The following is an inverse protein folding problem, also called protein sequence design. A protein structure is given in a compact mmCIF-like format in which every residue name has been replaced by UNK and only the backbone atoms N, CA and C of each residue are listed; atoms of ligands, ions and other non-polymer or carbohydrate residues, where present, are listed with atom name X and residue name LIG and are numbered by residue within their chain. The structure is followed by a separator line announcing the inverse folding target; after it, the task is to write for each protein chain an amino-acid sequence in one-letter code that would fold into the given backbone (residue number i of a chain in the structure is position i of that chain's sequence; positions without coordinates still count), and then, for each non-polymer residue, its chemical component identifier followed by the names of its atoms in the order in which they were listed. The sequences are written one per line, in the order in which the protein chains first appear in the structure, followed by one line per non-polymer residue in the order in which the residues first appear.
data_IF_544211379030
#
_entry.id   IF_544211379030
#
_cell.length_a   1.000
_cell.length_b   1.000
_cell.length_c   1.000
_cell.angle_alpha   90.00
_cell.angle_beta   90.00
_cell.angle_gamma   90.00
#
_symmetry.space_group_name_H-M   'P 1'
#
loop_
_entity.id
_entity.type
_entity.pdbx_description
1 polymer ?
#
# COMPACT_ATOMS: atom_id res chain seq x y z
N UNK A 1 29.86 -3.56 0.98
CA UNK A 1 28.20 -3.51 1.03
C UNK A 1 27.52 -4.47 1.04
N UNK A 2 27.23 -5.75 2.41
CA UNK A 2 26.57 -6.33 2.50
C UNK A 2 25.54 -5.33 2.90
N UNK A 3 24.08 -5.64 1.99
CA UNK A 3 22.60 -5.51 1.89
C UNK A 3 22.24 -6.50 2.30
N UNK A 4 21.58 -6.66 3.82
CA UNK A 4 21.06 -7.72 4.57
C UNK A 4 19.59 -7.76 4.47
N UNK A 5 19.24 -8.40 3.32
CA UNK A 5 17.75 -8.17 3.06
C UNK A 5 16.85 -9.30 4.08
N UNK A 6 16.30 -8.13 4.79
CA UNK A 6 15.37 -8.78 6.24
C UNK A 6 13.96 -9.54 5.72
N UNK A 7 13.83 -10.56 5.52
CA UNK A 7 12.00 -10.95 5.18
C UNK A 7 11.48 -11.56 6.85
N UNK A 8 10.51 -11.02 7.22
CA UNK A 8 9.71 -11.79 8.39
C UNK A 8 8.27 -11.93 7.83
N UNK A 9 7.82 -13.40 7.84
CA UNK A 9 6.44 -13.64 7.91
C UNK A 9 5.51 -13.09 9.12
N UNK A 10 4.41 -12.50 8.70
CA UNK A 10 3.40 -12.10 9.66
C UNK A 10 2.15 -12.59 8.92
N UNK A 11 1.43 -12.86 10.38
CA UNK A 11 -0.06 -13.19 10.36
C UNK A 11 -1.39 -12.23 10.68
N UNK A 12 -2.24 -11.93 10.17
CA UNK A 12 -3.10 -11.20 10.51
C UNK A 12 -3.98 -11.95 9.60
N UNK A 13 -5.37 -11.44 10.30
CA UNK A 13 -6.87 -12.07 10.02
C UNK A 13 -7.79 -11.23 10.16
N UNK A 14 -8.42 -11.14 9.21
CA UNK A 14 -9.52 -9.63 9.01
C UNK A 14 -11.18 -10.43 9.42
N UNK A 15 -11.78 -9.79 10.07
CA UNK A 15 -13.36 -10.33 10.04
C UNK A 15 -14.51 -8.84 9.56
N UNK A 16 -14.96 -9.40 8.40
CA UNK A 16 -16.09 -8.66 7.52
C UNK A 16 -17.63 -9.57 8.32
N UNK A 17 -18.51 -8.42 8.49
CA UNK A 17 -20.10 -8.70 9.36
C UNK A 17 -20.69 -8.27 7.83
N UNK A 18 -21.59 -9.13 7.06
CA UNK A 18 -22.09 -9.16 6.01
C UNK A 18 -23.23 -8.14 6.37
N UNK A 19 -23.84 -7.92 7.81
CA UNK A 19 -24.72 -6.87 8.02
C UNK A 19 -24.39 -5.51 7.68
N UNK A 20 -23.27 -5.18 7.53
CA UNK A 20 -22.97 -3.68 7.33
C UNK A 20 -23.28 -3.15 5.53
N UNK A 21 -22.90 -4.64 4.95
CA UNK A 21 -23.04 -4.19 3.22
C UNK A 21 -24.53 -4.32 3.15
N UNK A 22 -25.39 -5.09 3.65
CA UNK A 22 -26.74 -5.03 3.60
C UNK A 22 -27.52 -3.87 3.84
N UNK A 23 -27.09 -2.98 5.21
CA UNK A 23 -27.91 -1.83 5.41
C UNK A 23 -26.96 -0.90 4.61
N UNK A 24 -25.95 -0.77 3.71
CA UNK A 24 -25.59 0.47 3.34
C UNK A 24 -25.55 -0.13 1.85
N UNK A 25 -26.05 -0.88 1.44
CA UNK A 25 -25.97 -1.38 0.27
C UNK A 25 -24.43 -0.74 -0.84
N UNK A 26 -24.00 -1.03 0.01
CA UNK A 26 -22.35 -0.72 -0.43
C UNK A 26 -21.48 -2.20 0.03
N UNK A 27 -20.87 -2.62 -0.71
CA UNK A 27 -19.79 -4.31 -0.70
C UNK A 27 -18.42 -3.38 0.01
N UNK A 28 -17.70 -4.43 0.58
CA UNK A 28 -16.62 -3.84 1.05
C UNK A 28 -15.73 -4.13 0.02
N UNK A 29 -14.77 -2.87 -0.21
CA UNK A 29 -13.60 -3.07 -0.90
C UNK A 29 -12.35 -3.87 -0.36
N UNK A 30 -11.62 -4.04 -1.35
CA UNK A 30 -10.51 -5.50 -1.10
C UNK A 30 -9.56 -4.42 0.26
N UNK A 31 -9.31 -4.70 1.36
CA UNK A 31 -7.95 -4.15 2.29
C UNK A 31 -7.16 -3.72 1.59
N UNK A 32 -6.31 -2.39 1.37
CA UNK A 32 -5.01 -2.66 1.05
C UNK A 32 -3.82 -2.32 1.69
N UNK A 33 -3.06 -2.46 1.85
CA UNK A 33 -1.54 -2.97 2.66
C UNK A 33 -0.95 -1.34 2.45
N UNK A 34 -0.08 -0.66 3.08
CA UNK A 34 0.71 0.19 2.60
C UNK A 34 2.03 -0.23 2.93
N UNK A 35 3.41 0.24 2.57
CA UNK A 35 4.60 -0.06 2.79
C UNK A 35 5.17 0.75 2.95
N UNK A 36 5.90 1.21 4.48
CA UNK A 36 7.13 1.96 4.25
C UNK A 36 8.58 1.58 4.48
N UNK A 37 9.31 1.45 3.30
CA UNK A 37 10.42 0.83 3.53
C UNK A 37 11.35 1.78 4.08
N UNK A 38 12.24 1.50 5.15
CA UNK A 38 13.31 1.70 5.71
C UNK A 38 14.50 1.47 5.72
N UNK A 39 15.79 1.78 5.88
CA UNK A 39 17.16 1.26 5.91
C UNK A 39 17.67 1.65 7.44
N UNK A 40 18.11 1.03 8.06
CA UNK A 40 19.26 1.54 8.64
C UNK A 40 20.59 1.31 8.51
N UNK A 41 21.49 2.41 8.58
CA UNK A 41 22.93 1.65 8.40
C UNK A 41 24.07 1.71 9.81
N UNK A 42 25.41 1.56 9.54
CA UNK A 42 26.21 1.41 10.79
C UNK A 42 26.43 2.50 11.57
N UNK A 43 26.00 3.55 10.92
CA UNK A 43 25.91 5.15 11.87
C UNK A 43 24.79 4.96 12.59
N UNK A 44 23.51 3.71 12.74
CA UNK A 44 22.54 4.01 13.37
C UNK A 44 21.41 4.90 12.58
N UNK A 45 21.91 5.41 11.35
CA UNK A 45 20.79 6.35 10.94
C UNK A 45 20.08 5.84 10.46
N UNK A 46 19.26 6.32 10.12
CA UNK A 46 17.26 5.82 10.02
C UNK A 46 16.96 6.31 8.64
N UNK A 47 16.57 5.91 7.11
CA UNK A 47 16.44 6.61 6.48
C UNK A 47 15.07 5.62 5.45
N UNK A 48 14.22 6.38 5.13
CA UNK A 48 13.05 5.57 4.24
C UNK A 48 13.82 5.70 3.04
N UNK A 49 13.33 4.85 2.31
CA UNK A 49 14.10 4.35 0.95
C UNK A 49 12.75 4.38 0.23
N UNK A 50 11.75 4.32 0.56
CA UNK A 50 10.41 4.07 -0.49
C UNK A 50 8.88 4.14 0.03
N UNK A 51 8.08 4.05 -0.65
CA UNK A 51 7.06 3.94 -0.23
C UNK A 51 6.36 3.05 -1.48
N UNK A 52 5.04 2.13 -1.19
CA UNK A 52 4.09 1.19 -2.17
C UNK A 52 3.46 0.66 -1.22
N UNK A 53 2.12 0.22 -1.94
CA UNK A 53 1.09 -0.40 -1.64
C UNK A 53 0.73 -1.24 -2.74
N UNK A 54 -0.43 -1.98 -2.29
CA UNK A 54 -0.85 -3.39 -2.51
C UNK A 54 -2.50 -3.54 -1.91
N UNK A 55 -3.51 -3.67 -3.44
CA UNK A 55 -4.61 -4.20 -2.75
C UNK A 55 -4.37 -5.54 -2.67
N UNK A 56 -5.03 -5.98 -1.27
CA UNK A 56 -5.19 -7.58 -1.06
C UNK A 56 -5.67 -8.03 -2.48
N UNK A 57 -5.73 -9.41 -2.83
CA UNK A 57 -6.19 -10.02 -3.64
C UNK A 57 -7.46 -10.75 -3.61
N UNK A 58 -8.53 -10.20 -4.32
CA UNK A 58 -9.91 -10.46 -4.15
C UNK A 58 -10.44 -11.87 -4.39
N UNK A 59 -9.17 -13.19 -3.84
CA UNK A 59 -9.36 -14.48 -4.38
C UNK A 59 -8.29 -15.37 -3.45
N UNK A 60 -8.87 -16.54 -2.81
CA UNK A 60 -8.03 -16.97 -2.08
C UNK A 60 -7.06 -17.68 -3.32
N UNK A 61 -5.81 -17.74 -2.56
CA UNK A 61 -4.44 -18.16 -2.79
C UNK A 61 -2.90 -18.03 -3.09
N UNK A 62 -2.20 -18.37 -3.66
CA UNK A 62 -0.73 -18.02 -3.74
C UNK A 62 -0.29 -17.34 -4.12
N UNK A 63 0.05 -15.87 -4.18
CA UNK A 63 0.37 -14.75 -4.65
C UNK A 63 2.02 -14.10 -4.59
N UNK A 64 2.72 -13.56 -5.24
CA UNK A 64 4.39 -13.71 -5.42
C UNK A 64 4.11 -12.51 -6.07
N UNK A 65 4.01 -11.16 -5.46
CA UNK A 65 4.38 -10.08 -6.68
C UNK A 65 5.36 -9.21 -6.24
N UNK A 66 6.01 -8.16 -7.49
CA UNK A 66 7.11 -6.84 -7.29
C UNK A 66 6.16 -5.62 -7.19
N UNK A 67 6.07 -5.06 -6.32
CA UNK A 67 5.96 -4.11 -6.12
C UNK A 67 6.91 -2.36 -6.49
N UNK A 68 6.89 -1.99 -7.32
CA UNK A 68 7.72 -1.14 -7.52
C UNK A 68 7.56 0.12 -6.15
N UNK A 69 8.54 0.73 -5.70
CA UNK A 69 8.31 1.62 -4.56
C UNK A 69 9.00 3.04 -5.21
N UNK A 70 8.54 3.87 -4.45
CA UNK A 70 9.04 5.41 -5.09
C UNK A 70 9.03 6.13 -3.22
N UNK A 71 9.59 7.36 -3.25
CA UNK A 71 9.89 8.04 -2.25
C UNK A 71 9.71 9.58 -2.98
N UNK A 72 8.98 10.44 -1.69
CA UNK A 72 9.31 11.96 -2.08
C UNK A 72 10.64 12.04 -2.28
N UNK A 73 11.19 13.10 -3.05
CA UNK A 73 12.36 14.02 -3.12
C UNK A 73 11.95 15.31 -2.56
N UNK A 74 12.62 15.67 -1.82
CA UNK A 74 12.68 17.51 -1.51
C UNK A 74 13.22 18.56 -2.93
N UNK A 75 12.68 19.53 -2.44
CA UNK A 75 12.94 20.80 -3.69
C UNK A 75 14.54 20.79 -3.98
N UNK A 76 15.34 20.84 -3.29
CA UNK A 76 16.93 20.82 -2.79
C UNK A 76 17.97 20.16 -3.10
N UNK A 77 19.04 20.34 -3.55
CA UNK A 77 20.29 19.51 -3.33
C UNK A 77 20.63 19.41 -2.00
N UNK A 78 20.71 20.13 -0.92
CA UNK A 78 20.32 20.18 0.31
C UNK A 78 19.68 18.56 0.88
N UNK A 79 18.47 18.20 0.37
CA UNK A 79 17.81 17.16 1.29
C UNK A 79 18.87 16.19 1.08
N UNK A 80 19.02 15.68 -0.31
CA UNK A 80 19.16 14.35 -0.69
C UNK A 80 21.05 14.77 -0.12
N UNK A 81 21.85 16.16 0.13
CA UNK A 81 22.71 15.41 0.98
C UNK A 81 22.68 15.79 2.12
N UNK A 82 21.51 16.31 2.70
CA UNK A 82 21.16 15.82 4.53
C UNK A 82 20.74 14.28 4.53
N UNK A 83 19.85 13.54 3.74
CA UNK A 83 19.50 12.43 3.28
C UNK A 83 20.81 11.38 3.49
N UNK A 84 21.67 12.10 2.71
CA UNK A 84 22.90 10.84 2.68
C UNK A 84 23.60 11.08 3.85
N UNK A 85 24.59 12.26 3.99
CA UNK A 85 25.32 12.65 5.70
C UNK A 85 24.62 12.05 6.69
N UNK A 86 23.60 12.98 7.02
CA UNK A 86 23.05 12.89 8.38
C UNK A 86 21.82 11.86 8.84
N UNK A 87 21.18 11.47 7.47
CA UNK A 87 20.31 10.60 7.46
C UNK A 87 18.56 11.61 7.63
N UNK A 88 18.46 12.84 7.35
CA UNK A 88 17.55 13.51 7.29
C UNK A 88 16.89 13.11 5.89
N UNK A 89 15.02 12.33 5.83
CA UNK A 89 15.00 11.74 4.81
C UNK A 89 13.40 12.94 4.54
N UNK A 90 13.03 13.12 3.64
CA UNK A 90 11.73 13.61 3.33
C UNK A 90 10.78 12.41 3.45
N UNK A 91 9.77 13.09 4.02
CA UNK A 91 8.56 11.70 4.51
C UNK A 91 7.16 12.34 4.13
N UNK A 92 6.10 11.24 4.37
CA UNK A 92 4.79 11.43 4.14
C UNK A 92 4.48 11.86 5.70
N UNK A 93 3.61 12.97 5.94
CA UNK A 93 2.70 12.99 6.69
C UNK A 93 1.71 12.01 7.06
N UNK A 94 1.15 11.52 5.86
CA UNK A 94 0.05 10.23 5.93
C UNK A 94 0.23 9.47 5.10
N UNK A 95 0.88 8.00 5.34
CA UNK A 95 1.20 6.78 4.52
C UNK A 95 0.17 6.74 3.11
N UNK A 96 -0.95 7.11 3.40
CA UNK A 96 -2.61 6.98 2.64
C UNK A 96 -2.49 7.47 1.64
N UNK A 97 -1.56 8.53 1.27
CA UNK A 97 -1.01 9.46 -0.03
C UNK A 97 -0.09 8.63 -0.87
N UNK A 98 0.06 7.65 -0.57
CA UNK A 98 1.20 6.62 -1.57
C UNK A 98 -0.40 5.85 -2.53
N UNK A 99 -1.26 5.96 -1.91
CA UNK A 99 -2.67 5.33 -2.58
C UNK A 99 -3.55 6.91 -3.09
N UNK A 100 -4.45 6.62 -3.36
CA UNK A 100 -5.72 7.32 -3.08
C UNK A 100 -6.07 7.73 -1.88
N UNK A 101 -5.73 8.51 -1.04
CA UNK A 101 -6.66 8.50 0.57
C UNK A 101 -8.23 8.57 0.50
N UNK A 102 -8.51 8.13 1.30
CA UNK A 102 -10.08 7.67 1.88
C UNK A 102 -11.11 8.93 1.34
N UNK A 103 -10.35 9.97 2.09
CA UNK A 103 -10.93 11.12 2.37
C UNK A 103 -11.12 11.72 1.11
N UNK A 104 -10.68 11.08 -0.18
CA UNK A 104 -10.92 11.69 -1.69
C UNK A 104 -11.31 10.68 -2.81
N UNK A 105 -11.65 8.74 -1.95
CA UNK A 105 -12.44 8.26 -2.78
C UNK A 105 -13.58 8.73 -2.82
N UNK A 106 -14.49 9.60 -1.94
CA UNK A 106 -16.15 9.19 -2.21
C UNK A 106 -16.20 10.48 -3.36
N UNK A 107 -17.27 9.99 -3.88
CA UNK A 107 -17.88 10.51 -5.02
C UNK A 107 -19.00 12.00 -4.38
N UNK A 108 -19.05 11.85 -3.46
CA UNK A 108 -19.61 12.59 -2.35
C UNK A 108 -18.94 14.35 -1.66
N UNK A 109 -17.86 14.04 -1.66
CA UNK A 109 -16.73 15.06 -1.41
C UNK A 109 -16.11 15.56 -2.88
N UNK A 110 -16.65 16.32 -3.62
CA UNK A 110 -15.75 16.80 -4.97
C UNK A 110 -14.41 17.78 -4.21
N UNK A 111 -13.28 16.68 -3.42
CA UNK A 111 -12.20 17.77 -3.39
C UNK A 111 -11.45 16.73 -4.05
N UNK A 112 -10.37 17.85 -4.72
CA UNK A 112 -9.69 17.73 -5.52
C UNK A 112 -8.42 17.33 -4.66
N UNK A 113 -7.89 15.91 -4.85
CA UNK A 113 -5.89 15.58 -4.45
C UNK A 113 -5.51 16.71 -5.16
N UNK A 114 -4.48 17.82 -5.02
CA UNK A 114 -3.40 18.23 -5.51
C UNK A 114 -2.23 17.84 -5.40
N UNK A 115 -1.68 17.25 -6.06
CA UNK A 115 -0.17 16.73 -6.43
C UNK A 115 0.84 17.89 -6.82
N UNK A 116 0.02 18.72 -7.46
CA UNK A 116 0.94 19.82 -7.58
C UNK A 116 2.21 19.98 -6.92
N UNK A 117 3.61 19.96 -7.98
CA UNK A 117 4.80 20.26 -7.05
C UNK A 117 5.23 19.32 -5.69
N UNK A 118 4.36 18.05 -5.99
CA UNK A 118 4.87 16.93 -5.77
C UNK A 118 6.02 16.29 -6.36
N UNK A 119 7.08 16.18 -5.60
CA UNK A 119 8.37 15.39 -6.72
C UNK A 119 8.61 13.98 -6.28
N UNK A 120 8.66 12.90 -7.18
CA UNK A 120 9.17 11.86 -6.48
C UNK A 120 10.09 11.24 -7.20
N UNK A 121 10.82 10.02 -6.43
CA UNK A 121 12.08 9.23 -7.29
C UNK A 121 11.93 7.80 -6.99
N UNK A 122 11.81 7.39 -8.18
CA UNK A 122 11.45 5.61 -8.18
C UNK A 122 12.79 5.26 -7.34
N UNK A 123 12.74 4.24 -6.27
CA UNK A 123 13.93 3.85 -5.27
C UNK A 123 14.61 2.29 -5.96
N UNK A 124 13.44 1.52 -5.91
CA UNK A 124 13.42 -0.16 -6.27
C UNK A 124 12.47 -1.40 -6.11
N UNK A 125 12.52 -2.41 -5.53
CA UNK A 125 11.57 -3.17 -6.00
C UNK A 125 10.67 -3.77 -4.93
N UNK A 126 9.60 -4.05 -4.52
CA UNK A 126 9.69 -4.60 -3.21
C UNK A 126 8.77 -5.93 -3.57
N UNK A 127 8.99 -7.26 -3.30
CA UNK A 127 9.00 -8.51 -3.75
C UNK A 127 7.99 -9.16 -2.01
N UNK A 128 6.86 -9.61 -2.43
CA UNK A 128 5.68 -9.33 -1.24
C UNK A 128 5.01 -11.04 -1.98
N UNK A 129 5.43 -11.95 -0.80
CA UNK A 129 4.51 -12.99 -1.03
C UNK A 129 3.05 -13.48 -0.14
N UNK A 130 2.14 -13.45 -0.89
CA UNK A 130 1.19 -14.03 -0.18
C UNK A 130 0.36 -15.40 0.12
N UNK A 131 -0.13 -15.78 1.32
CA UNK A 131 -0.89 -16.82 1.06
C UNK A 131 -2.31 -16.20 1.54
N UNK A 132 -2.77 -16.08 1.11
CA UNK A 132 -4.44 -15.59 1.06
C UNK A 132 -5.73 -16.98 1.25
N UNK A 133 -6.47 -16.69 2.75
CA UNK A 133 -7.48 -17.88 3.28
C UNK A 133 -8.54 -17.13 2.88
N UNK A 134 -9.71 -17.48 2.53
CA UNK A 134 -11.01 -16.90 2.67
C UNK A 134 -11.79 -17.95 3.20
N UNK A 135 -12.23 -17.46 4.35
CA UNK A 135 -13.50 -18.33 5.23
C UNK A 135 -14.89 -17.66 4.97
N UNK A 136 -16.22 -18.02 3.92
CA UNK A 136 -17.13 -17.21 4.56
C UNK A 136 -18.14 -18.38 3.51
N UNK A 137 -19.21 -18.89 4.70
CA UNK A 137 -20.59 -19.26 4.14
C UNK A 137 -20.77 -18.47 2.38
N UNK A 138 -21.13 -16.89 2.42
CA UNK A 138 -21.62 -16.38 1.44
C UNK A 138 -21.24 -15.69 0.63
N UNK A 139 -19.32 -15.52 0.39
CA UNK A 139 -18.95 -14.99 -0.59
C UNK A 139 -18.49 -15.90 -2.03
N UNK A 140 -18.40 -17.45 -1.47
CA UNK A 140 -18.50 -18.21 -2.44
C UNK A 140 -19.68 -17.81 -4.05
N UNK A 141 -21.20 -17.22 -3.52
CA UNK A 141 -21.86 -16.99 -4.33
C UNK A 141 -22.01 -15.38 -4.89
N UNK A 142 -21.22 -14.42 -4.18
CA UNK A 142 -21.40 -13.07 -4.50
C UNK A 142 -20.29 -12.83 -5.97
N UNK A 143 -19.16 -13.55 -5.62
CA UNK A 143 -17.71 -13.09 -6.50
C UNK A 143 -17.87 -14.01 -7.59
N UNK A 144 -18.76 -15.67 -7.75
CA UNK A 144 -19.09 -16.00 -8.92
C UNK A 144 -20.45 -15.32 -9.89
N UNK A 145 -21.25 -14.37 -9.01
CA UNK A 145 -22.31 -14.05 -9.64
C UNK A 145 -21.71 -12.72 -10.78
N UNK A 146 -20.89 -12.06 -9.73
CA UNK A 146 -20.06 -11.13 -10.73
C UNK A 146 -19.01 -11.43 -12.01
N UNK A 147 -18.56 -12.27 -11.69
CA UNK A 147 -17.94 -12.88 -13.21
C UNK A 147 -18.72 -13.19 -14.16
N UNK A 148 -20.28 -13.46 -13.63
CA UNK A 148 -20.69 -13.72 -14.68
C UNK A 148 -21.12 -12.58 -15.60
N UNK A 149 -22.15 -11.72 -14.40
CA UNK A 149 -22.20 -10.35 -14.85
C UNK A 149 -20.99 -8.96 -15.83
N UNK A 150 -19.84 -9.46 -15.55
CA UNK A 150 -18.92 -8.59 -16.36
C UNK A 150 -18.67 -9.40 -17.45
N UNK A 151 -19.55 -10.30 -18.22
CA UNK A 151 -18.99 -10.94 -19.09
C UNK A 151 -20.22 -11.13 -20.10
N UNK A 152 -21.58 -10.30 -19.73
CA UNK A 152 -22.55 -9.52 -20.63
C UNK A 152 -22.35 -8.21 -20.75
#
# INVERSE_FOLDING_TARGET
DDIVYYSHPFEFELWYKPSYALANHEFPRMPKIYFQISSLDSWSRHRIEGYTYIDIPSSPGFYDEDLSCWRPRGNSIYDELRRFYIGGSTELEDISYVAIPKLFESEKNNKLLSRFGFRTVSTGTLNIRFNIVFQSQYIKKIYKFFLIEKFY
#
